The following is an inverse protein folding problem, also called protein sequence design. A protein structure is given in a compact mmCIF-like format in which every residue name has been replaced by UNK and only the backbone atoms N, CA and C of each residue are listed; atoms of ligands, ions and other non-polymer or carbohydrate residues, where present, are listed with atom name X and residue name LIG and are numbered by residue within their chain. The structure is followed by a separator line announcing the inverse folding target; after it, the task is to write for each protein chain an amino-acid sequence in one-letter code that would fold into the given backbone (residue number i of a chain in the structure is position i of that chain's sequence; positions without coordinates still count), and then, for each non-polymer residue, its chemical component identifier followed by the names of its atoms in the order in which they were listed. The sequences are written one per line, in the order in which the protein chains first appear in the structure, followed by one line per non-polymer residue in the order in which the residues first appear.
data_IF_985299338104
#
_entry.id   IF_985299338104
#
_cell.length_a   1.000
_cell.length_b   1.000
_cell.length_c   1.000
_cell.angle_alpha   90.00
_cell.angle_beta   90.00
_cell.angle_gamma   90.00
#
_symmetry.space_group_name_H-M   'P 1'
#
loop_
_entity.id
_entity.type
_entity.pdbx_description
1 polymer ?
#
# COMPACT_ATOMS: atom_id res chain seq x y z
N UNK A 1 22.39 -7.45 -0.54
CA UNK A 1 23.01 -6.32 -1.49
C UNK A 1 22.17 -5.02 -1.00
N UNK A 2 21.00 -4.98 -0.72
CA UNK A 2 20.56 -3.47 -0.92
C UNK A 2 20.84 -3.11 0.96
N UNK A 3 20.73 -4.09 1.95
CA UNK A 3 21.16 -3.75 3.17
C UNK A 3 22.63 -3.43 3.47
N UNK A 4 23.39 -3.97 3.08
CA UNK A 4 25.15 -3.44 2.87
C UNK A 4 25.29 -2.06 2.39
N UNK A 5 24.49 -2.02 1.38
CA UNK A 5 24.28 -0.61 0.74
C UNK A 5 24.11 0.63 1.89
N UNK A 6 22.46 0.24 2.22
CA UNK A 6 21.94 1.11 3.28
C UNK A 6 22.75 1.54 4.55
N UNK A 7 23.32 0.09 4.97
CA UNK A 7 24.06 0.40 6.33
C UNK A 7 25.71 1.35 5.77
N UNK A 8 25.84 0.92 4.65
CA UNK A 8 27.12 1.98 4.11
C UNK A 8 26.85 3.75 4.01
N UNK A 9 25.16 3.77 3.42
CA UNK A 9 24.85 4.79 3.96
C UNK A 9 24.99 5.77 4.81
N UNK A 10 24.58 5.19 5.77
CA UNK A 10 24.07 5.27 7.36
C UNK A 10 25.16 5.69 7.59
N UNK A 11 26.69 4.81 7.34
CA UNK A 11 28.30 5.21 7.84
C UNK A 11 28.37 6.39 7.49
N UNK A 12 28.41 6.76 5.67
CA UNK A 12 28.71 7.96 4.92
C UNK A 12 28.19 9.22 5.33
N UNK A 13 27.15 9.11 5.71
CA UNK A 13 25.98 10.33 6.26
C UNK A 13 25.40 10.14 7.46
N UNK A 14 26.18 9.93 8.40
CA UNK A 14 25.97 9.86 9.60
C UNK A 14 24.30 10.80 10.48
N UNK A 15 24.25 11.93 9.51
CA UNK A 15 23.36 12.90 10.29
C UNK A 15 21.98 12.58 9.53
N UNK A 16 21.63 12.40 8.18
CA UNK A 16 20.93 11.77 7.78
C UNK A 16 20.12 10.57 8.03
N UNK A 17 21.78 9.70 8.49
CA UNK A 17 20.95 8.36 9.27
C UNK A 17 20.47 8.60 10.82
N UNK A 18 20.65 9.20 11.62
CA UNK A 18 20.24 9.72 12.61
C UNK A 18 19.17 10.41 11.90
N UNK A 19 18.85 11.33 11.49
CA UNK A 19 17.57 11.52 11.19
C UNK A 19 16.56 10.65 10.73
N UNK A 20 16.96 9.66 9.98
CA UNK A 20 15.74 8.60 9.91
C UNK A 20 15.58 7.86 10.73
N UNK A 21 16.19 7.42 11.67
CA UNK A 21 16.08 6.86 12.73
C UNK A 21 15.95 7.34 13.85
N UNK A 22 16.18 8.82 14.09
CA UNK A 22 14.85 9.53 14.48
C UNK A 22 13.13 9.47 14.18
N UNK A 23 13.52 9.63 12.57
CA UNK A 23 11.96 9.48 12.26
C UNK A 23 11.78 7.99 12.29
N UNK A 24 12.24 7.54 12.19
CA UNK A 24 11.89 5.71 12.93
C UNK A 24 11.04 5.35 14.16
N UNK A 25 12.17 6.17 15.12
CA UNK A 25 11.45 6.60 16.74
C UNK A 25 10.17 6.84 16.81
N UNK A 26 10.03 8.16 16.21
CA UNK A 26 8.73 8.52 16.56
C UNK A 26 7.64 8.52 15.34
N UNK A 27 7.80 7.59 14.71
CA UNK A 27 6.38 6.82 14.14
C UNK A 27 6.39 5.80 15.03
N UNK A 28 7.30 4.71 15.45
CA UNK A 28 7.04 3.49 16.61
C UNK A 28 6.17 3.44 16.75
N UNK A 29 6.13 4.56 18.51
CA UNK A 29 5.49 4.77 19.25
C UNK A 29 3.77 5.29 19.12
N UNK A 30 3.28 5.66 18.04
CA UNK A 30 2.24 6.83 17.47
C UNK A 30 1.22 5.77 16.92
N UNK A 31 1.38 4.06 16.96
CA UNK A 31 0.85 2.92 16.54
C UNK A 31 0.91 3.21 14.66
N UNK A 32 2.03 3.38 14.42
CA UNK A 32 2.00 3.60 12.70
C UNK A 32 2.17 1.92 13.12
N UNK A 33 1.46 1.39 13.13
CA UNK A 33 1.48 -0.02 13.38
C UNK A 33 2.34 -0.85 12.50
N UNK A 34 3.84 -1.12 12.92
CA UNK A 34 4.52 -2.09 12.19
C UNK A 34 4.07 -3.00 11.27
N UNK A 35 2.95 -3.16 11.51
CA UNK A 35 2.04 -4.10 10.72
C UNK A 35 2.46 -3.65 9.27
N UNK A 36 2.41 -2.56 8.94
CA UNK A 36 1.86 -1.99 7.23
C UNK A 36 2.90 -0.97 6.63
N UNK A 37 4.18 -0.98 7.25
CA UNK A 37 5.07 -0.41 7.07
C UNK A 37 5.84 -0.58 6.16
N UNK A 38 6.32 -2.49 6.14
CA UNK A 38 7.08 -2.94 5.63
C UNK A 38 7.33 -2.55 3.74
N UNK A 39 5.98 -2.93 3.22
CA UNK A 39 5.70 -3.23 1.69
C UNK A 39 5.34 -2.22 0.89
N UNK A 40 5.29 -1.18 1.58
CA UNK A 40 5.34 -0.22 0.36
C UNK A 40 6.23 0.70 0.74
N UNK A 41 6.00 1.38 1.76
CA UNK A 41 6.89 2.65 2.01
C UNK A 41 8.56 2.75 1.48
N UNK A 42 8.83 1.18 1.70
CA UNK A 42 10.39 0.52 1.71
C UNK A 42 10.31 0.10 -0.12
N UNK A 43 9.58 0.06 -0.82
CA UNK A 43 9.83 -0.12 -2.19
C UNK A 43 9.00 0.96 -3.04
N UNK A 44 9.82 2.23 -3.56
CA UNK A 44 9.74 2.60 -4.44
C UNK A 44 9.14 2.51 -5.82
N UNK A 45 9.59 1.05 -6.30
CA UNK A 45 9.05 0.32 -7.36
C UNK A 45 8.09 -0.28 -7.10
N UNK A 46 7.13 -0.70 -5.98
CA UNK A 46 5.98 -1.15 -6.09
C UNK A 46 4.81 0.16 -6.32
N UNK A 47 5.11 1.03 -5.79
CA UNK A 47 4.55 2.92 -5.74
C UNK A 47 4.39 3.16 -6.80
N UNK A 48 5.97 3.09 -7.84
CA UNK A 48 5.65 3.47 -9.24
C UNK A 48 4.78 2.60 -10.07
N UNK A 49 5.02 1.44 -9.56
CA UNK A 49 4.37 -0.03 -10.63
C UNK A 49 3.04 0.12 -9.98
N UNK A 50 2.40 1.15 -9.09
CA UNK A 50 1.16 1.19 -8.69
C UNK A 50 0.47 2.50 -9.80
N UNK A 51 1.36 3.38 -9.50
CA UNK A 51 1.25 4.79 -10.17
C UNK A 51 1.30 4.35 -11.76
N UNK A 52 2.12 4.09 -12.49
CA UNK A 52 2.42 3.98 -13.30
C UNK A 52 1.86 2.86 -14.32
N UNK A 53 1.25 1.94 -13.83
CA UNK A 53 0.12 0.81 -14.56
C UNK A 53 -1.31 1.15 -13.81
N UNK A 54 -2.14 0.85 -15.58
CA UNK A 54 -3.22 1.26 -15.43
C UNK A 54 -4.16 0.06 -14.46
N UNK A 55 -3.38 -0.93 -15.01
CA UNK A 55 -3.87 -2.59 -14.15
C UNK A 55 -3.68 -2.64 -12.59
N UNK A 56 -2.60 -2.24 -12.70
CA UNK A 56 -2.47 -1.85 -11.10
C UNK A 56 -3.27 -1.06 -10.19
N UNK A 57 -3.61 0.20 -10.70
CA UNK A 57 -4.44 1.33 -10.25
C UNK A 57 -5.69 0.76 -10.39
N UNK A 58 -6.36 0.20 -11.09
CA UNK A 58 -7.64 -0.44 -11.23
C UNK A 58 -7.76 -1.88 -10.39
N UNK A 59 -6.85 -2.66 -10.12
CA UNK A 59 -6.77 -3.59 -9.33
C UNK A 59 -6.61 -3.05 -7.72
N UNK A 60 -6.01 -1.69 -7.53
CA UNK A 60 -6.13 -1.08 -6.17
C UNK A 60 -7.12 -0.28 -6.18
N UNK A 61 -7.90 0.06 -6.59
CA UNK A 61 -9.11 0.29 -6.70
C UNK A 61 -10.24 -0.40 -6.29
N UNK A 62 -10.27 -1.75 -7.07
CA UNK A 62 -10.86 -3.10 -6.75
C UNK A 62 -10.92 -3.40 -5.43
N UNK A 63 -9.32 -3.44 -4.67
CA UNK A 63 -9.15 -3.83 -3.84
C UNK A 63 -9.27 -2.92 -2.58
N UNK A 64 -10.03 -1.58 -2.34
CA UNK A 64 -9.89 -0.49 -1.66
C UNK A 64 -11.82 -0.85 -1.26
N UNK A 65 -12.54 -0.97 -2.78
CA UNK A 65 -13.76 -1.29 -2.85
C UNK A 65 -14.29 -2.83 -2.22
N UNK A 66 -13.53 -3.94 -2.14
CA UNK A 66 -13.60 -5.02 -1.53
C UNK A 66 -13.52 -4.47 -0.08
N UNK A 67 -12.71 -3.89 0.33
CA UNK A 67 -12.40 -3.66 1.92
C UNK A 67 -13.89 -3.15 1.91
N UNK A 68 -14.10 -2.15 1.56
CA UNK A 68 -15.16 -1.66 1.84
C UNK A 68 -16.84 -2.36 2.16
N UNK A 69 -16.72 -3.29 1.20
CA UNK A 69 -17.96 -4.07 0.84
C UNK A 69 -18.01 -4.80 2.29
N UNK A 70 -16.53 -5.59 2.61
CA UNK A 70 -15.97 -6.22 4.06
C UNK A 70 -16.35 -5.41 4.66
N UNK A 71 -16.39 -3.99 4.85
CA UNK A 71 -16.58 -3.20 6.13
C UNK A 71 -17.76 -2.89 6.63
N UNK A 72 -18.56 -2.46 5.50
CA UNK A 72 -19.90 -2.44 5.32
C UNK A 72 -20.88 -3.88 6.18
N UNK A 73 -20.19 -5.09 5.49
CA UNK A 73 -20.95 -6.39 6.53
C UNK A 73 -19.74 -6.62 7.92
N UNK A 74 -19.11 -6.49 8.62
CA UNK A 74 -18.27 -7.16 9.51
C UNK A 74 -17.87 -5.76 10.67
N UNK A 75 -18.40 -4.73 9.89
CA UNK A 75 -17.67 -3.10 10.92
C UNK A 75 -16.12 -2.93 10.69
N UNK A 76 -15.42 -2.46 11.35
CA UNK A 76 -13.94 -1.84 10.81
C UNK A 76 -13.34 -3.01 11.37
N UNK A 77 -12.08 -3.65 9.89
CA UNK A 77 -11.68 -4.74 10.19
C UNK A 77 -9.93 -4.08 9.76
N UNK A 78 -9.21 -5.25 10.58
CA UNK A 78 -7.56 -4.72 10.26
C UNK A 78 -7.16 -5.92 9.14
N UNK A 79 -7.85 -5.08 8.46
CA UNK A 79 -6.80 -5.85 6.27
C UNK A 79 -6.39 -4.99 5.57
N UNK A 80 -5.52 -5.24 4.76
CA UNK A 80 -4.39 -4.78 4.03
C UNK A 80 -4.87 -5.27 2.50
N UNK A 81 -5.32 -4.60 1.60
CA UNK A 81 -5.36 -4.76 0.11
C UNK A 81 -4.04 -4.59 -0.57
N UNK A 82 -3.36 -5.60 -1.02
CA UNK A 82 -2.05 -5.42 -1.64
C UNK A 82 -2.26 -5.23 -3.21
N UNK A 83 -2.06 -4.41 -3.97
CA UNK A 83 -2.08 -4.93 -5.36
C UNK A 83 -1.44 -5.33 -6.27
N UNK A 84 -1.61 -5.98 -7.66
CA UNK A 84 -0.77 -6.26 -8.21
C UNK A 84 -1.23 -5.78 -9.74
N UNK A 85 -0.53 -6.47 -11.05
CA UNK A 85 -1.26 -6.00 -12.16
C UNK A 85 -2.17 -7.38 -12.61
N UNK A 86 -2.19 -8.42 -11.63
CA UNK A 86 -2.95 -9.60 -12.49
C UNK A 86 -3.94 -9.93 -11.28
N UNK A 87 -4.19 -8.86 -9.97
CA UNK A 87 -5.16 -8.73 -9.30
C UNK A 87 -4.46 -8.11 -7.97
N UNK A 88 -5.00 -8.74 -7.04
CA UNK A 88 -4.57 -8.08 -5.47
C UNK A 88 -4.65 -9.23 -4.41
N UNK A 89 -4.12 -9.13 -3.16
CA UNK A 89 -4.16 -9.79 -2.12
C UNK A 89 -4.66 -8.86 -0.82
N UNK A 90 -5.69 -9.50 0.05
CA UNK A 90 -6.24 -9.50 0.87
C UNK A 90 -5.61 -9.80 2.33
N UNK A 91 -5.24 -9.47 3.48
CA UNK A 91 -4.14 -9.73 4.27
C UNK A 91 -4.87 -9.62 5.54
N UNK A 92 -5.62 -10.48 6.55
CA UNK A 92 -5.94 -10.39 7.24
C UNK A 92 -7.26 -11.61 7.82
N UNK A 93 -6.50 -12.90 7.53
CA UNK A 93 -7.62 -14.27 7.91
C UNK A 93 -9.01 -14.20 7.54
N UNK A 94 -9.13 -13.80 6.23
CA UNK A 94 -10.46 -13.77 5.39
C UNK A 94 -10.69 -15.30 5.16
N UNK A 95 -11.58 -15.76 4.73
CA UNK A 95 -12.29 -16.67 3.86
C UNK A 95 -12.14 -16.32 2.19
N UNK A 96 -11.78 -16.88 1.64
CA UNK A 96 -12.37 -16.83 0.51
C UNK A 96 -12.83 -16.55 -0.60
N UNK A 97 -13.71 -17.34 -0.48
CA UNK A 97 -15.26 -17.33 -1.11
C UNK A 97 -15.66 -15.94 -0.62
N UNK A 98 -15.89 -15.25 0.74
CA UNK A 98 -16.34 -14.15 1.37
C UNK A 98 -15.52 -12.96 0.76
N UNK A 99 -14.66 -13.22 0.36
CA UNK A 99 -13.36 -12.41 -0.40
C UNK A 99 -13.89 -12.27 -1.81
N UNK A 100 -13.92 -13.26 -2.27
CA UNK A 100 -14.11 -13.11 -3.71
C UNK A 100 -15.90 -12.61 -3.80
N UNK A 101 -16.73 -13.10 -3.15
CA UNK A 101 -18.44 -12.65 -3.30
C UNK A 101 -18.25 -11.08 -2.88
N UNK A 102 -17.27 -10.53 -2.13
CA UNK A 102 -17.31 -8.82 -1.77
C UNK A 102 -16.55 -8.45 -2.66
N UNK A 103 -15.41 -9.16 -3.82
CA UNK A 103 -14.73 -8.45 -4.63
C UNK A 103 -15.81 -8.63 -5.98
N UNK A 104 -16.71 -8.95 -5.87
CA UNK A 104 -17.57 -9.47 -6.61
C UNK A 104 -18.96 -7.90 -7.04
N UNK A 105 -19.14 -7.70 -5.55
CA UNK A 105 -20.04 -7.24 -5.65
C UNK A 105 -19.19 -5.59 -5.57
N UNK A 106 -18.37 -5.17 -5.24
CA UNK A 106 -17.18 -4.27 -5.33
C UNK A 106 -17.41 -3.47 -6.93
N UNK A 107 -16.75 -4.85 -7.48
CA UNK A 107 -16.82 -4.40 -9.31
C UNK A 107 -18.09 -4.12 -9.88
N UNK A 108 -19.30 -4.54 -9.51
CA UNK A 108 -20.53 -4.71 -9.86
C UNK A 108 -21.03 -3.09 -9.42
N UNK A 109 -20.80 -2.48 -8.19
CA UNK A 109 -21.28 -1.48 -7.75
C UNK A 109 -20.24 -0.57 -8.53
N UNK A 110 -18.86 -0.38 -8.62
CA UNK A 110 -17.80 0.36 -8.86
C UNK A 110 -18.10 0.35 -10.93
N UNK A 111 -18.68 -0.19 -11.60
CA UNK A 111 -19.33 -0.51 -12.92
C UNK A 111 -20.50 0.30 -12.90
N UNK A 112 -21.56 0.02 -11.40
CA UNK A 112 -22.85 1.23 -11.66
C UNK A 112 -21.94 2.30 -11.80
N UNK A 113 -21.21 2.67 -11.57
CA UNK A 113 -20.90 4.29 -11.26
C UNK A 113 -20.14 4.69 -10.07
N UNK A 114 -20.33 3.84 -8.76
CA UNK A 114 -19.94 4.22 -7.18
C UNK A 114 -18.58 3.97 -7.30
N UNK A 115 -17.96 5.26 -7.43
CA UNK A 115 -16.08 5.22 -7.10
C UNK A 115 -16.22 5.74 -5.95
N UNK A 116 -17.16 5.92 -4.69
CA UNK A 116 -16.49 6.13 -3.43
C UNK A 116 -15.96 4.86 -2.50
N UNK A 117 -15.96 3.71 -3.24
CA UNK A 117 -15.21 2.65 -2.15
C UNK A 117 -14.22 2.44 -2.75
N UNK A 118 -13.84 2.97 -3.71
CA UNK A 118 -12.13 3.06 -4.41
C UNK A 118 -11.52 3.51 -3.83
N UNK A 119 -11.92 4.71 -2.92
CA UNK A 119 -11.10 5.50 -1.95
C UNK A 119 -10.56 5.03 -0.67
N UNK A 120 -9.89 5.10 -0.03
CA UNK A 120 -9.72 4.74 1.49
C UNK A 120 -8.78 6.07 1.94
N UNK A 121 -9.69 6.65 3.12
CA UNK A 121 -8.87 7.38 4.50
C UNK A 121 -7.28 6.79 4.73
N UNK A 122 -6.67 6.00 4.47
CA UNK A 122 -5.89 5.18 5.15
C UNK A 122 -5.24 4.57 4.31
N UNK A 123 -4.88 4.98 3.32
CA UNK A 123 -3.93 4.17 1.99
C UNK A 123 -2.60 4.42 2.28
N UNK A 124 -1.56 2.87 2.36
CA UNK A 124 0.04 2.94 2.83
C UNK A 124 0.52 3.69 1.32
N UNK A 125 0.01 3.60 -0.15
CA UNK A 125 0.46 4.23 -0.65
C UNK A 125 0.70 5.85 -0.81
N UNK A 126 -0.58 6.14 -0.54
CA UNK A 126 -1.00 7.73 -0.73
C UNK A 126 0.33 8.25 0.79
N UNK A 127 -0.03 7.52 2.08
CA UNK A 127 0.41 7.84 2.82
C UNK A 127 2.29 8.27 2.86
N UNK A 128 3.05 7.06 2.15
CA UNK A 128 4.40 6.87 1.93
C UNK A 128 4.16 8.19 0.87
N UNK A 129 3.43 8.91 -0.25
CA UNK A 129 3.84 9.70 -1.02
C UNK A 129 3.69 11.08 -0.29
N UNK A 130 3.20 11.20 0.78
CA UNK A 130 2.98 12.41 1.73
C UNK A 130 4.41 12.87 2.24
N UNK A 131 4.91 11.37 3.03
CA UNK A 131 6.39 11.27 3.68
C UNK A 131 7.16 11.39 2.63
N UNK A 132 7.59 11.12 1.48
CA UNK A 132 8.13 11.52 0.15
C UNK A 132 8.58 12.89 0.01
N UNK A 133 6.94 13.39 0.21
CA UNK A 133 7.06 15.17 -0.25
C UNK A 133 7.90 15.77 1.46
N UNK A 134 7.45 15.01 2.48
CA UNK A 134 8.67 16.12 3.50
C UNK A 134 9.71 15.82 3.53
N UNK A 135 10.38 14.17 3.09
CA UNK A 135 11.95 14.16 2.66
C UNK A 135 12.23 15.38 1.62
N UNK A 136 11.18 15.61 0.68
CA UNK A 136 11.82 17.04 -0.17
C UNK A 136 12.03 17.83 0.64
N UNK A 137 11.23 18.34 1.41
CA UNK A 137 11.17 19.75 2.11
C UNK A 137 12.41 19.62 3.28
N UNK A 138 12.69 18.60 3.34
CA UNK A 138 13.92 18.33 4.91
C UNK A 138 14.80 18.78 4.15
N UNK A 139 15.38 18.23 2.57
CA UNK A 139 16.61 18.44 1.61
C UNK A 139 16.46 19.66 1.24
N UNK A 140 15.46 20.21 0.91
CA UNK A 140 15.42 21.68 0.69
C UNK A 140 15.62 22.51 1.76
N UNK A 141 15.28 22.54 2.79
CA UNK A 141 15.70 23.18 4.23
C UNK A 141 17.21 23.03 4.33
N UNK A 142 17.52 21.80 4.03
CA UNK A 142 19.28 21.89 4.46
C UNK A 142 20.12 22.57 3.31
N UNK A 143 19.32 22.42 2.07
CA UNK A 143 20.19 23.69 1.34
C UNK A 143 19.82 24.66 1.48
N UNK A 144 19.11 25.15 2.17
CA UNK A 144 18.50 26.44 2.38
C UNK A 144 19.65 26.95 3.70
N UNK A 145 20.04 26.27 4.58
CA UNK A 145 20.55 26.17 5.70
C UNK A 145 19.82 26.53 7.04
N UNK A 146 18.57 25.94 6.99
CA UNK A 146 17.20 25.72 7.80
C UNK A 146 16.94 24.73 8.22
N UNK A 147 17.77 23.63 8.28
CA UNK A 147 18.12 22.26 8.84
C UNK A 147 17.88 22.33 10.49
N UNK A 148 17.50 22.10 11.12
CA UNK A 148 17.41 21.78 12.41
C UNK A 148 16.32 20.59 13.00
N UNK A 149 16.83 19.99 14.16
CA UNK A 149 16.10 18.58 14.35
C UNK A 149 14.26 19.30 14.79
N UNK A 150 14.37 20.43 15.04
CA UNK A 150 12.73 20.99 15.22
C UNK A 150 12.15 21.68 14.25
N UNK A 151 13.13 22.30 13.30
CA UNK A 151 12.47 22.00 11.76
C UNK A 151 11.96 20.68 11.32
N UNK A 152 13.12 19.69 11.58
CA UNK A 152 12.76 18.20 10.97
C UNK A 152 11.46 17.66 11.82
N UNK A 153 11.34 18.09 13.29
CA UNK A 153 10.48 17.37 13.67
C UNK A 153 8.89 17.83 13.18
N UNK A 154 9.11 19.00 12.97
CA UNK A 154 7.70 20.36 12.57
C UNK A 154 7.16 19.35 11.30
N UNK A 155 8.41 19.36 10.22
CA UNK A 155 7.61 18.71 9.13
C UNK A 155 7.42 16.98 8.85
N UNK A 156 7.65 16.14 9.67
CA UNK A 156 7.07 15.06 9.99
C UNK A 156 5.87 14.96 10.76
N UNK A 157 5.35 15.54 11.73
CA UNK A 157 4.25 15.93 12.28
C UNK A 157 3.27 16.76 11.63
N UNK A 158 3.57 17.71 10.54
CA UNK A 158 2.78 18.13 9.55
C UNK A 158 2.57 17.09 8.61
N UNK A 159 3.32 16.29 7.94
CA UNK A 159 3.28 14.89 6.86
C UNK A 159 2.26 13.88 7.92
N UNK A 160 2.38 13.92 9.02
CA UNK A 160 1.34 12.94 9.95
C UNK A 160 0.08 13.55 10.13
N UNK A 161 0.29 14.36 10.26
CA UNK A 161 -1.57 15.02 10.24
C UNK A 161 -2.06 15.12 8.79
N UNK A 162 -1.36 15.63 8.13
CA UNK A 162 -1.67 15.85 6.64
C UNK A 162 -2.02 14.50 5.68
N UNK A 163 -1.57 13.48 6.61
CA UNK A 163 -1.64 12.56 5.34
C UNK A 163 -3.39 11.36 5.23
N UNK A 164 -3.62 11.86 6.67
CA UNK A 164 -4.97 11.03 6.60
C UNK A 164 -6.13 12.14 5.89
N UNK A 165 -6.07 13.34 5.71
CA UNK A 165 -6.57 14.37 4.52
C UNK A 165 -6.65 14.50 3.33
N UNK A 166 -5.06 14.37 2.61
CA UNK A 166 -4.83 14.36 1.49
C UNK A 166 -4.47 13.12 0.91
N UNK A 167 -4.74 11.47 2.06
CA UNK A 167 -5.01 10.33 0.76
C UNK A 167 -5.98 10.41 -0.01
N UNK A 168 -7.16 10.88 0.23
CA UNK A 168 -8.20 10.29 -1.03
C UNK A 168 -7.77 11.59 -2.13
N UNK A 169 -7.72 12.82 -1.58
CA UNK A 169 -7.39 13.47 -2.96
C UNK A 169 -6.16 12.97 -3.75
N UNK A 170 -4.84 12.50 -3.28
CA UNK A 170 -3.84 12.12 -3.76
C UNK A 170 -3.96 10.72 -5.03
N UNK A 171 -5.29 9.76 -3.67
CA UNK A 171 -5.10 8.37 -5.07
C UNK A 171 -6.42 9.11 -5.70
N UNK A 172 -7.63 9.79 -6.01
CA UNK A 172 -8.16 10.34 -7.45
C UNK A 172 -7.13 10.98 -7.94
N UNK A 173 -5.94 11.66 -7.96
CA UNK A 173 -5.05 12.54 -8.78
C UNK A 173 -4.20 10.72 -9.54
N UNK A 174 -4.04 10.05 -8.52
CA UNK A 174 -2.72 9.63 -8.72
C UNK A 174 -2.96 8.03 -8.91
N UNK A 175 -3.80 7.64 -8.32
CA UNK A 175 -4.08 6.18 -8.09
C UNK A 175 -5.66 5.38 -8.28
N UNK A 176 -6.64 6.60 -9.27
CA UNK A 176 -7.41 6.45 -9.44
C UNK A 176 -7.65 5.35 -10.41
N UNK A 177 -8.89 4.49 -10.46
CA UNK A 177 -9.29 3.09 -11.43
C UNK A 177 -9.55 3.58 -12.58
N UNK A 178 -8.92 2.88 -13.42
CA UNK A 178 -9.03 3.14 -15.08
C UNK A 178 -9.59 1.59 -15.96
N UNK A 179 -10.49 1.97 -16.59
CA UNK A 179 -11.00 0.67 -17.59
C UNK A 179 -11.84 -0.42 -16.24
N UNK A 180 -12.72 0.05 -15.84
CA UNK A 180 -13.35 -1.46 -15.00
C UNK A 180 -14.20 -2.14 -15.74
N UNK A 181 -15.03 -2.07 -16.70
CA UNK A 181 -15.92 -2.59 -17.91
C UNK A 181 -14.84 -3.84 -18.70
N UNK A 182 -13.35 -3.69 -18.62
CA UNK A 182 -12.72 -4.83 -19.37
C UNK A 182 -12.11 -5.81 -18.11
N UNK A 183 -12.62 -5.30 -17.45
CA UNK A 183 -12.04 -6.36 -15.88
C UNK A 183 -13.07 -7.16 -15.83
N UNK A 184 -12.58 -8.53 -15.39
CA UNK A 184 -12.76 -9.84 -14.87
C UNK A 184 -12.02 -10.15 -13.93
N UNK A 185 -12.99 -10.70 -12.80
CA UNK A 185 -12.43 -11.38 -11.60
C UNK A 185 -12.31 -13.27 -11.89
N UNK A 186 -11.71 -13.64 -12.08
CA UNK A 186 -10.66 -14.97 -12.59
C UNK A 186 -11.34 -15.62 -11.69
N UNK A 187 -10.71 -15.81 -10.01
CA UNK A 187 -11.39 -16.55 -9.02
C UNK A 187 -10.27 -15.87 -7.88
N UNK A 188 -10.70 -16.70 -6.54
CA UNK A 188 -9.79 -16.45 -5.28
C UNK A 188 -9.30 -17.58 -5.33
N UNK A 189 -7.86 -17.23 -4.43
CA UNK A 189 -6.71 -18.38 -4.04
C UNK A 189 -6.24 -17.83 -2.64
N UNK A 190 -6.65 -18.59 -1.60
CA UNK A 190 -5.75 -18.81 -0.66
C UNK A 190 -4.36 -19.18 -0.39
N UNK A 191 -3.48 -18.16 -0.08
CA UNK A 191 -1.89 -18.37 -0.26
C UNK A 191 -1.69 -18.64 1.16
N UNK A 192 -0.73 -19.05 1.79
CA UNK A 192 0.17 -19.11 2.99
C UNK A 192 1.26 -18.98 2.77
N UNK A 193 1.88 -17.19 2.65
CA UNK A 193 2.87 -17.02 2.47
C UNK A 193 3.96 -17.18 3.76
N UNK A 194 4.89 -17.79 3.13
CA UNK A 194 6.10 -18.34 3.78
C UNK A 194 7.19 -17.56 3.74
N UNK A 195 7.67 -16.19 4.53
CA UNK A 195 8.49 -15.54 4.32
C UNK A 195 9.84 -15.76 4.95
N UNK A 196 10.60 -15.89 4.55
CA UNK A 196 11.88 -16.39 4.78
C UNK A 196 12.51 -15.35 5.59
N UNK A 197 12.52 -14.72 6.95
CA UNK A 197 13.30 -13.21 7.11
C UNK A 197 14.80 -13.72 8.19
N UNK A 198 15.73 -13.18 7.72
CA UNK A 198 17.01 -13.58 8.08
C UNK A 198 17.28 -14.92 8.73
N UNK A 199 16.89 -15.98 7.52
CA UNK A 199 16.85 -17.46 7.53
C UNK A 199 16.31 -18.22 8.88
N UNK A 200 14.90 -17.16 9.01
CA UNK A 200 14.33 -17.71 9.92
C UNK A 200 12.71 -17.91 9.37
N UNK A 201 12.01 -19.02 8.80
CA UNK A 201 10.65 -19.06 8.22
C UNK A 201 9.66 -18.36 9.84
N UNK A 202 8.68 -16.73 9.03
CA UNK A 202 7.70 -16.27 9.65
C UNK A 202 6.40 -17.01 8.48
N UNK A 203 5.77 -17.18 9.46
CA UNK A 203 4.38 -17.62 8.97
C UNK A 203 3.59 -16.52 8.99
N UNK A 204 3.75 -16.04 7.43
CA UNK A 204 2.56 -14.76 7.63
C UNK A 204 1.08 -14.80 7.34
N UNK A 205 0.24 -14.10 8.16
CA UNK A 205 -1.44 -14.30 7.73
C UNK A 205 -1.79 -14.68 6.74
N UNK A 206 -2.56 -15.61 6.48
CA UNK A 206 -2.98 -16.53 5.55
C UNK A 206 -3.64 -15.27 4.76
N UNK A 207 -3.22 -15.19 3.26
CA UNK A 207 -3.52 -13.92 2.76
C UNK A 207 -4.60 -14.62 1.40
N UNK A 208 -5.99 -14.23 0.73
CA UNK A 208 -6.47 -14.21 -0.16
C UNK A 208 -5.94 -13.15 -1.50
N UNK A 209 -5.50 -14.17 -2.26
CA UNK A 209 -5.07 -13.46 -3.60
C UNK A 209 -6.53 -13.18 -4.58
N UNK A 210 -7.32 -12.25 -4.92
CA UNK A 210 -8.19 -11.97 -5.96
C UNK A 210 -7.53 -12.01 -6.95
N UNK A 211 -7.78 -12.80 -8.15
CA UNK A 211 -7.29 -12.82 -9.56
C UNK A 211 -7.94 -12.15 -10.63
N UNK A 212 -7.36 -10.75 -11.26
CA UNK A 212 -8.05 -10.49 -12.15
C UNK A 212 -7.95 -10.53 -13.25
N UNK A 213 -8.25 -10.04 -14.81
CA UNK A 213 -7.91 -10.26 -15.98
C UNK A 213 -9.12 -9.45 -17.10
N UNK A 214 -7.70 -9.37 -17.62
CA UNK A 214 -9.08 -8.33 -19.07
C UNK A 214 -9.97 -9.41 -19.61
N UNK A 215 -10.83 -8.95 -20.26
CA UNK A 215 -12.05 -10.09 -21.06
C UNK A 215 -11.53 -10.01 -22.04
N UNK A 216 -11.02 -11.54 -22.34
CA UNK A 216 -10.52 -12.21 -23.61
C UNK A 216 -9.05 -12.62 -23.21
N UNK A 217 -8.59 -11.99 -22.22
CA UNK A 217 -7.42 -13.21 -21.69
C UNK A 217 -7.31 -14.46 -21.35
N UNK A 218 -6.49 -15.67 -21.63
CA UNK A 218 -6.73 -17.02 -21.01
C UNK A 218 -6.36 -16.81 -19.45
N UNK A 219 -7.64 -18.06 -18.91
CA UNK A 219 -7.01 -18.31 -17.62
C UNK A 219 -5.86 -19.23 -16.68
N UNK A 220 -4.85 -18.26 -16.90
CA UNK A 220 -3.62 -18.35 -16.53
C UNK A 220 -3.91 -19.12 -14.56
N UNK A 221 -4.12 -20.56 -14.62
CA UNK A 221 -3.90 -21.25 -13.26
C UNK A 221 -2.27 -21.13 -13.16
N UNK A 222 -2.25 -20.63 -12.00
CA UNK A 222 -0.59 -20.27 -11.81
C UNK A 222 -0.44 -21.55 -10.52
N UNK A 223 0.17 -22.59 -11.52
CA UNK A 223 0.44 -23.58 -10.63
C UNK A 223 1.71 -23.54 -9.64
N UNK A 224 1.12 -23.04 -8.39
CA UNK A 224 2.27 -23.08 -7.07
C UNK A 224 2.75 -24.11 -7.47
N UNK A 225 4.23 -24.21 -7.98
CA UNK A 225 5.53 -25.03 -7.36
C UNK A 225 5.73 -25.01 -6.04
#
# INVERSE_FOLDING_TARGET
MPFLVFVLFLFLFPWLAFAVLLLLAVLLPIGFSAKYLPGMLFSPAKLAGLVFSRRARTNHGLAHGTIAVLEERYGPLDIEGLPDKDGFSLRGGLDSEEALAAARNALLRMRSGEMHPAFSRSCPAATALVFFGALVCLVLLALLGGFSAVNAAAVFLCAFCSARFASPWIQRLLTSPTDLKGLEIAGAESRKERKRFFGIDILVPSSVFIRTRLRGEPLVAEVVS
#
